data_IF_098148858997
#
_entry.id   IF_098148858997
#
_cell.length_a   1.000
_cell.length_b   1.000
_cell.length_c   1.000
_cell.angle_alpha   90.00
_cell.angle_beta   90.00
_cell.angle_gamma   90.00
#
_symmetry.space_group_name_H-M   'P 1'
#
loop_
_entity.id
_entity.type
_entity.pdbx_description
1 polymer ?
#
# COMPACT_ATOMS: atom_id res chain seq x y z
N UNK A 1 15.74 -26.59 21.36
CA UNK A 1 16.42 -25.35 20.35
C UNK A 1 14.97 -26.06 19.30
N UNK A 2 15.52 -27.12 18.82
CA UNK A 2 14.49 -27.78 17.40
C UNK A 2 13.08 -27.65 17.31
N UNK A 3 12.71 -27.64 18.58
CA UNK A 3 11.06 -27.80 18.86
C UNK A 3 10.54 -26.08 18.57
N UNK A 4 11.70 -25.16 19.08
CA UNK A 4 10.81 -23.95 19.21
C UNK A 4 11.37 -23.27 17.53
N UNK A 5 12.39 -23.68 17.22
CA UNK A 5 12.34 -23.14 15.52
C UNK A 5 11.53 -23.88 14.90
N UNK A 6 11.00 -25.65 15.09
CA UNK A 6 9.65 -25.58 14.51
C UNK A 6 8.57 -24.66 14.77
N UNK A 7 8.38 -24.39 15.60
CA UNK A 7 6.58 -24.04 16.10
C UNK A 7 7.27 -22.11 15.75
N UNK A 8 8.01 -21.38 15.50
CA UNK A 8 8.63 -20.10 15.21
C UNK A 8 8.00 -20.27 13.44
N UNK A 9 8.73 -21.56 12.61
CA UNK A 9 8.98 -21.60 10.86
C UNK A 9 6.82 -21.70 11.27
N UNK A 10 6.37 -22.51 11.71
CA UNK A 10 4.63 -22.99 11.56
C UNK A 10 3.72 -21.54 11.58
N UNK A 11 4.32 -21.05 12.72
CA UNK A 11 3.66 -19.56 13.02
C UNK A 11 4.40 -18.57 11.78
N UNK A 12 5.29 -18.36 11.48
CA UNK A 12 5.64 -17.78 10.37
C UNK A 12 4.88 -18.01 8.97
N UNK A 13 4.74 -19.48 8.41
CA UNK A 13 4.40 -19.58 7.44
C UNK A 13 2.76 -19.66 7.22
N UNK A 14 2.32 -19.05 8.57
CA UNK A 14 0.56 -18.97 8.63
C UNK A 14 0.74 -17.14 8.81
N UNK A 15 0.92 -16.70 9.88
CA UNK A 15 1.62 -15.17 9.38
C UNK A 15 1.94 -14.20 8.63
N UNK A 16 2.97 -14.82 7.45
CA UNK A 16 3.76 -14.16 6.72
C UNK A 16 3.64 -15.02 5.17
N UNK A 17 2.96 -16.46 5.23
CA UNK A 17 2.65 -16.74 4.34
C UNK A 17 1.42 -16.61 3.11
N UNK A 18 1.19 -17.19 2.27
CA UNK A 18 -0.10 -16.97 1.71
C UNK A 18 -1.20 -16.33 1.87
N UNK A 19 -1.98 -17.36 3.53
CA UNK A 19 -2.85 -16.31 4.12
C UNK A 19 -2.84 -14.92 4.39
N UNK A 20 -1.82 -14.40 4.46
CA UNK A 20 -1.62 -12.69 4.67
C UNK A 20 -1.83 -12.21 3.44
N UNK A 21 -1.31 -12.54 2.26
CA UNK A 21 -1.42 -11.94 0.92
C UNK A 21 -3.07 -11.85 0.33
N UNK A 22 -3.70 -12.76 0.80
CA UNK A 22 -5.12 -13.00 0.61
C UNK A 22 -5.77 -11.97 1.67
N UNK A 23 -5.50 -12.09 2.54
CA UNK A 23 -6.31 -11.19 3.53
C UNK A 23 -5.97 -9.75 3.33
N UNK A 24 -4.74 -9.51 3.02
CA UNK A 24 -4.64 -7.77 2.20
C UNK A 24 -5.19 -7.41 1.06
N UNK A 25 -5.14 -8.19 0.33
CA UNK A 25 -5.39 -8.23 -0.46
C UNK A 25 -6.92 -8.73 -0.94
N UNK A 26 -8.27 -9.28 -0.21
CA UNK A 26 -9.05 -9.47 -0.10
C UNK A 26 -9.59 -8.36 0.87
N UNK A 27 -9.63 -8.12 1.66
CA UNK A 27 -9.83 -6.74 2.21
C UNK A 27 -9.79 -5.53 1.44
N UNK A 28 -8.43 -5.60 0.95
CA UNK A 28 -8.30 -4.38 -0.51
C UNK A 28 -9.70 -4.13 -1.26
N UNK A 29 -9.95 -5.18 -1.68
CA UNK A 29 -11.04 -5.54 -3.03
C UNK A 29 -12.11 -5.77 -2.39
N UNK A 30 -12.35 -6.14 -0.83
CA UNK A 30 -13.84 -5.89 -0.22
C UNK A 30 -13.90 -4.53 0.06
N UNK A 31 -13.22 -3.79 0.47
CA UNK A 31 -13.20 -2.41 0.89
C UNK A 31 -13.55 -1.41 -0.82
N UNK A 32 -12.77 -1.54 -1.80
CA UNK A 32 -12.30 -1.30 -2.97
C UNK A 32 -14.17 -1.26 -3.65
N UNK A 33 -15.08 -2.64 -3.63
CA UNK A 33 -15.89 -2.68 -4.07
C UNK A 33 -16.98 -1.93 -2.65
N UNK A 34 -17.04 -2.24 -1.68
CA UNK A 34 -17.74 -1.25 -0.21
C UNK A 34 -17.69 0.12 -1.46
N UNK A 35 -16.48 1.03 -1.09
CA UNK A 35 -16.45 2.29 -1.53
C UNK A 35 -16.96 2.76 -3.04
N UNK A 36 -17.00 1.64 -3.29
CA UNK A 36 -18.17 2.07 -4.81
C UNK A 36 -16.97 2.27 -5.90
N UNK A 37 -15.73 1.46 -6.04
CA UNK A 37 -14.43 2.59 -6.61
C UNK A 37 -13.70 4.32 -6.10
N UNK A 38 -14.66 4.77 -5.68
CA UNK A 38 -14.53 6.11 -4.60
C UNK A 38 -13.40 6.58 -5.00
N UNK A 39 -12.05 5.90 -4.77
CA UNK A 39 -10.46 5.79 -4.48
C UNK A 39 -9.95 6.18 -5.95
N UNK A 40 -10.42 5.26 -7.01
CA UNK A 40 -10.03 5.33 -7.83
C UNK A 40 -10.53 6.59 -9.28
N UNK A 41 -11.93 6.57 -8.69
CA UNK A 41 -13.02 7.78 -9.15
C UNK A 41 -12.46 8.97 -8.96
N UNK A 42 -12.22 9.37 -7.66
CA UNK A 42 -11.96 10.39 -7.44
C UNK A 42 -10.25 10.95 -7.01
N UNK A 43 -9.53 10.29 -8.03
CA UNK A 43 -7.93 10.18 -7.68
C UNK A 43 -7.82 11.48 -8.36
N UNK A 44 -8.07 11.85 -9.83
CA UNK A 44 -8.17 13.43 -10.06
C UNK A 44 -8.46 14.63 -9.31
N UNK A 45 -9.70 14.56 -8.52
CA UNK A 45 -10.00 15.09 -7.69
C UNK A 45 -8.75 15.67 -6.11
N UNK A 46 -8.37 14.51 -5.88
CA UNK A 46 -7.74 14.40 -4.67
C UNK A 46 -6.22 15.48 -5.16
N UNK A 47 -5.91 15.02 -6.69
CA UNK A 47 -4.92 15.75 -7.17
C UNK A 47 -4.53 16.70 -7.53
N UNK A 48 -6.13 17.32 -7.65
CA UNK A 48 -6.38 19.26 -7.46
C UNK A 48 -6.58 19.68 -6.36
N UNK A 49 -7.22 19.16 -5.59
CA UNK A 49 -7.44 19.28 -4.18
C UNK A 49 -6.00 19.79 -3.59
N UNK A 50 -4.74 18.33 -3.54
CA UNK A 50 -3.27 18.77 -3.23
C UNK A 50 -2.79 19.85 -3.94
N UNK A 51 -2.58 20.23 -4.69
CA UNK A 51 -2.23 21.17 -5.91
C UNK A 51 -2.92 22.60 -5.38
N UNK A 52 -3.87 22.62 -4.95
CA UNK A 52 -5.05 24.62 -4.33
C UNK A 52 -4.37 24.36 -2.55
N UNK A 53 -4.41 22.94 -2.29
CA UNK A 53 -3.72 23.45 -0.38
C UNK A 53 -2.45 23.46 -0.32
N UNK A 54 -1.45 24.09 -1.11
CA UNK A 54 -0.31 24.22 -0.96
C UNK A 54 -0.08 25.85 -0.28
N UNK A 55 -1.40 26.39 -0.17
CA UNK A 55 -1.26 27.91 0.14
C UNK A 55 -2.27 27.52 1.54
N UNK A 56 -1.81 27.45 2.35
CA UNK A 56 -2.72 26.66 3.89
C UNK A 56 -3.39 27.31 4.20
N UNK A 57 -4.98 26.46 3.88
CA UNK A 57 -6.23 27.16 4.94
C UNK A 57 -6.52 26.07 5.54
N UNK A 58 -6.89 25.79 6.62
CA UNK A 58 -7.46 24.57 7.22
C UNK A 58 -7.17 24.46 9.18
N UNK A 59 -7.38 24.10 9.68
CA UNK A 59 -7.00 23.63 10.88
C UNK A 59 -6.19 22.75 11.35
N UNK A 60 -5.22 21.97 9.82
CA UNK A 60 -4.07 21.24 10.72
C UNK A 60 -2.89 22.25 10.76
N UNK A 61 -1.50 21.54 11.12
CA UNK A 61 -0.55 21.90 11.75
C UNK A 61 0.49 22.09 10.08
N UNK A 62 0.16 21.61 8.96
CA UNK A 62 0.92 21.56 7.81
C UNK A 62 -0.17 21.23 6.97
N UNK A 63 0.32 21.93 5.76
CA UNK A 63 -0.79 21.84 4.44
C UNK A 63 -0.58 20.55 3.78
N UNK A 64 -1.77 19.49 3.58
CA UNK A 64 -2.24 18.61 2.63
C UNK A 64 -0.96 18.40 1.82
N UNK A 65 -0.38 19.39 0.80
CA UNK A 65 1.03 18.83 0.12
C UNK A 65 1.62 18.56 0.89
N UNK A 66 2.25 19.02 2.07
CA UNK A 66 3.42 18.68 3.08
C UNK A 66 2.83 17.51 3.95
N UNK A 67 1.70 16.70 4.40
CA UNK A 67 1.09 15.82 4.41
C UNK A 67 1.66 14.96 3.98
N UNK A 68 1.46 14.98 2.69
CA UNK A 68 1.59 13.80 1.76
C UNK A 68 2.83 13.50 1.21
N UNK A 69 4.03 14.80 1.09
CA UNK A 69 5.39 14.50 1.54
C UNK A 69 5.84 14.00 2.36
N UNK A 70 5.43 14.20 3.51
CA UNK A 70 5.76 13.25 4.47
C UNK A 70 5.51 12.05 4.60
N UNK A 71 4.14 11.36 4.36
CA UNK A 71 3.41 10.02 4.47
C UNK A 71 5.13 9.32 2.96
N UNK A 72 5.07 10.02 1.62
CA UNK A 72 6.00 9.26 0.66
C UNK A 72 7.43 8.92 1.03
N UNK A 73 7.51 10.23 2.12
CA UNK A 73 8.88 10.20 2.52
C UNK A 73 9.53 8.65 3.35
N UNK A 74 8.32 8.43 3.96
CA UNK A 74 8.27 7.32 4.75
C UNK A 74 8.03 6.00 4.02
N UNK A 75 7.05 6.04 2.88
CA UNK A 75 7.07 4.53 2.18
C UNK A 75 8.09 4.76 1.05
N UNK A 76 8.57 5.74 -0.06
CA UNK A 76 9.71 5.81 -0.77
C UNK A 76 11.31 5.45 -0.21
N UNK A 77 11.45 4.49 0.04
CA UNK A 77 13.51 4.09 -0.19
C UNK A 77 13.72 3.08 -0.85
N UNK A 78 15.06 2.58 -0.11
CA UNK A 78 15.87 1.75 -0.66
C UNK A 78 15.21 0.13 -0.86
N UNK A 79 14.46 -0.17 0.02
CA UNK A 79 13.10 -1.24 0.27
C UNK A 79 12.42 -1.06 -1.12
N UNK A 80 12.30 -0.40 -1.50
CA UNK A 80 11.04 -0.59 -2.93
C UNK A 80 12.28 -0.60 -4.08
N UNK A 81 13.13 0.14 -4.25
CA UNK A 81 14.25 -0.42 -5.11
C UNK A 81 14.67 -1.94 -5.27
N UNK A 82 15.08 -2.13 -4.30
CA UNK A 82 15.90 -3.54 -4.13
C UNK A 82 14.65 -4.50 -3.76
N UNK A 83 13.59 -4.16 -3.50
CA UNK A 83 12.12 -5.25 -3.59
C UNK A 83 11.69 -5.85 -4.62
N UNK A 84 11.55 -4.46 -5.83
CA UNK A 84 11.07 -4.43 -6.67
C UNK A 84 12.00 -5.21 -7.78
N UNK A 85 13.14 -5.25 -7.79
CA UNK A 85 14.52 -5.60 -8.36
C UNK A 85 14.75 -7.30 -7.89
N UNK A 86 14.37 -7.60 -6.56
CA UNK A 86 13.81 -8.65 -6.16
C UNK A 86 13.25 -9.77 -7.03
N UNK A 87 11.89 -9.25 -7.06
CA UNK A 87 10.54 -9.71 -7.05
C UNK A 87 10.83 -9.84 -8.91
N UNK A 88 11.32 -8.96 -9.44
CA UNK A 88 11.66 -9.52 -10.93
C UNK A 88 12.56 -10.63 -11.12
N UNK A 89 13.85 -10.50 -10.57
CA UNK A 89 14.62 -11.52 -10.35
C UNK A 89 14.31 -12.84 -10.14
N UNK A 90 13.37 -12.60 -9.45
CA UNK A 90 12.48 -14.17 -8.91
C UNK A 90 11.45 -14.41 -9.55
N UNK A 91 10.42 -13.43 -9.79
CA UNK A 91 9.25 -13.54 -10.32
C UNK A 91 9.05 -13.43 -12.08
N UNK A 92 10.11 -13.43 -12.63
CA UNK A 92 10.00 -12.33 -13.88
C UNK A 92 9.53 -11.26 -13.79
N UNK A 93 9.68 -10.10 -14.94
CA UNK A 93 9.18 -9.22 -15.84
C UNK A 93 7.66 -8.96 -15.43
N UNK A 94 6.79 -10.17 -15.66
CA UNK A 94 5.58 -9.93 -14.65
C UNK A 94 4.69 -9.87 -14.00
N UNK A 95 6.34 -9.92 -12.63
CA UNK A 95 6.10 -9.20 -11.25
C UNK A 95 5.69 -8.02 -11.35
N UNK A 96 5.65 -7.16 -11.82
CA UNK A 96 5.46 -5.75 -12.35
C UNK A 96 4.04 -5.49 -12.31
N UNK A 97 3.14 -6.12 -13.48
CA UNK A 97 2.17 -6.25 -13.72
C UNK A 97 0.97 -6.26 -12.03
N UNK A 98 1.40 -7.68 -11.39
CA UNK A 98 1.00 -8.22 -10.06
C UNK A 98 1.22 -6.42 -8.93
N UNK A 99 2.20 -6.06 -9.11
CA UNK A 99 2.77 -4.83 -8.53
C UNK A 99 1.54 -3.69 -8.69
N UNK A 100 1.31 -3.24 -10.02
CA UNK A 100 0.48 -2.49 -10.00
C UNK A 100 -1.09 -3.05 -9.71
N UNK A 101 -1.33 -4.26 -10.00
CA UNK A 101 -2.93 -4.59 -9.31
C UNK A 101 -2.83 -4.66 -7.95
N UNK A 102 -1.59 -5.34 -7.21
CA UNK A 102 -1.95 -5.20 -5.89
C UNK A 102 -1.80 -3.30 -4.95
N UNK A 103 -0.90 -2.53 -5.78
CA UNK A 103 -1.14 -1.34 -5.83
C UNK A 103 -2.51 -0.57 -5.56
N UNK A 104 -3.23 -0.83 -7.14
CA UNK A 104 -4.81 -0.71 -7.13
C UNK A 104 -5.62 -1.13 -6.23
N UNK A 105 -5.76 -2.01 -5.43
CA UNK A 105 -6.46 -2.42 -4.59
C UNK A 105 -6.16 -1.84 -3.00
N UNK A 106 -4.58 -1.69 -3.39
CA UNK A 106 -4.36 -1.29 -1.93
C UNK A 106 -4.66 -0.05 -1.89
N UNK A 107 -5.11 0.76 -2.51
CA UNK A 107 -5.24 2.53 -2.78
C UNK A 107 -6.78 2.45 -2.13
N UNK A 108 -7.58 1.30 -1.76
CA UNK A 108 -8.79 1.34 -0.82
C UNK A 108 -8.01 1.29 0.59
N UNK A 109 -7.65 0.31 1.07
CA UNK A 109 -7.17 0.35 1.79
C UNK A 109 -6.83 1.58 2.48
N UNK A 110 -5.38 1.89 2.31
CA UNK A 110 -5.05 3.60 2.42
C UNK A 110 -6.26 4.39 2.42
N UNK A 111 -6.65 4.73 1.42
CA UNK A 111 -7.56 5.17 1.35
C UNK A 111 -9.06 5.37 3.06
N UNK A 112 -9.36 4.20 3.32
CA UNK A 112 -10.17 3.70 4.60
C UNK A 112 -9.55 3.96 6.06
N UNK A 113 -7.95 3.98 5.13
CA UNK A 113 -6.89 4.03 7.19
C UNK A 113 -7.13 5.50 7.34
N UNK A 114 -6.83 6.50 6.05
CA UNK A 114 -6.64 7.91 5.97
C UNK A 114 -7.70 8.76 6.82
#
# INVERSE_FOLDING_TARGET
MENLTKLIDWVNGIVWGPLMLVLILGTGLFLMIGLKLMPLARLNYGFRMLWRGREGQGEGEISPFNALMTSLSATIGTGNIAGVATAIAIGGPGAIFWMWCTALVGMATKYAEA
#
